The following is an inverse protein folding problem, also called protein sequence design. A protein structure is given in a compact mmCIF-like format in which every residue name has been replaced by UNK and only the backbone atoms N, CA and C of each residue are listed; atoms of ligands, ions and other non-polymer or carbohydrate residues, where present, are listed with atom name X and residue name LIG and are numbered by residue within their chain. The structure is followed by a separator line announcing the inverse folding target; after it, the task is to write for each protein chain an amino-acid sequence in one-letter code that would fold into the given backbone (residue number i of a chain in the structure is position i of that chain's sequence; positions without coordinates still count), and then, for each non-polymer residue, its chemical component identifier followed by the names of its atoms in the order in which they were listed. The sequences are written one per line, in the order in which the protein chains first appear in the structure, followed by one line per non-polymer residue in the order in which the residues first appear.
data_IF_404929294730
#
_entry.id   IF_404929294730
#
_cell.length_a   1.000
_cell.length_b   1.000
_cell.length_c   1.000
_cell.angle_alpha   90.00
_cell.angle_beta   90.00
_cell.angle_gamma   90.00
#
_symmetry.space_group_name_H-M   'P 1'
#
loop_
_entity.id
_entity.type
_entity.pdbx_description
1 polymer ?
#
# COMPACT_ATOMS: atom_id res chain seq x y z
N UNK A 1 -2.85 -6.01 9.45
CA UNK A 1 -3.56 -5.69 10.47
C UNK A 1 -2.62 -5.94 11.88
N UNK A 2 -2.13 -5.16 12.50
CA UNK A 2 -1.55 -5.55 13.47
C UNK A 2 -2.68 -5.43 14.94
N UNK A 3 -2.73 -6.27 15.63
CA UNK A 3 -3.52 -6.57 16.83
C UNK A 3 -2.20 -6.83 18.14
N UNK A 4 -2.26 -5.95 18.78
CA UNK A 4 -1.56 -5.54 19.82
C UNK A 4 -2.13 -5.97 21.32
N UNK A 5 -1.67 -6.82 21.70
CA UNK A 5 -2.95 -7.82 22.46
C UNK A 5 -2.17 -7.56 23.73
N UNK A 6 -1.57 -6.50 24.12
CA UNK A 6 -1.20 -5.87 25.55
C UNK A 6 -1.78 -6.29 26.61
N UNK A 7 -2.03 -7.16 27.52
CA UNK A 7 -2.70 -7.52 28.89
C UNK A 7 -2.43 -6.27 29.86
N UNK A 8 -2.77 -5.10 29.83
CA UNK A 8 -3.07 -4.36 30.62
C UNK A 8 -4.71 -4.32 30.75
N UNK A 9 -5.08 -4.78 32.33
CA UNK A 9 -5.99 -4.47 32.80
C UNK A 9 -7.52 -4.87 31.60
N UNK A 10 -7.62 -6.52 30.95
CA UNK A 10 -8.19 -6.85 29.96
C UNK A 10 -8.27 -6.35 28.84
N UNK A 11 -7.54 -4.90 28.58
CA UNK A 11 -7.89 -4.07 27.28
C UNK A 11 -6.98 -4.91 25.88
N UNK A 12 -7.86 -5.25 24.78
CA UNK A 12 -6.77 -5.19 23.44
C UNK A 12 -7.24 -4.19 22.53
N UNK A 13 -5.61 -3.51 22.59
CA UNK A 13 -5.34 -2.37 21.64
C UNK A 13 -4.99 -3.13 20.27
N UNK A 14 -6.12 -2.66 19.57
CA UNK A 14 -5.98 -2.89 17.86
C UNK A 14 -5.68 -1.71 17.09
N UNK A 15 -4.25 -2.34 16.40
CA UNK A 15 -3.56 -1.46 15.40
C UNK A 15 -3.84 -1.90 14.61
N UNK A 16 -5.12 -1.52 13.50
CA UNK A 16 -5.28 -1.75 11.97
C UNK A 16 -4.32 -1.15 10.63
N UNK A 17 -3.43 -1.56 10.47
CA UNK A 17 -2.47 -1.13 9.29
C UNK A 17 -2.73 -2.14 8.47
N UNK A 18 -2.90 -1.26 7.41
CA UNK A 18 -3.23 -1.96 5.68
C UNK A 18 -2.17 -1.59 5.53
N UNK A 19 -0.95 -2.26 4.92
CA UNK A 19 0.37 -1.57 4.21
C UNK A 19 -0.30 -2.29 2.78
N UNK A 20 -0.69 -1.41 2.00
CA UNK A 20 -1.05 -1.59 0.41
C UNK A 20 0.30 -1.35 -0.11
N UNK A 21 1.03 -2.30 -1.00
CA UNK A 21 1.94 -2.37 -1.50
C UNK A 21 1.56 -2.16 -3.18
N UNK A 22 1.55 -0.80 -3.75
CA UNK A 22 1.37 -0.64 -4.67
C UNK A 22 2.58 -0.70 -5.31
N UNK A 23 2.36 -2.26 -6.77
CA UNK A 23 3.70 -2.38 -8.01
C UNK A 23 3.80 -0.98 -8.61
N UNK A 24 3.79 -0.03 -8.62
CA UNK A 24 3.95 1.42 -8.59
C UNK A 24 5.17 1.60 -7.80
N UNK A 25 6.16 1.95 -8.71
CA UNK A 25 7.32 2.73 -7.26
C UNK A 25 6.76 4.02 -6.02
N UNK A 26 6.88 3.39 -4.62
CA UNK A 26 6.25 3.73 -4.24
C UNK A 26 6.81 5.98 -3.89
N UNK A 27 5.49 6.21 -4.20
CA UNK A 27 6.28 7.93 -3.78
C UNK A 27 6.64 7.98 -1.79
N UNK A 28 7.68 7.36 -1.80
CA UNK A 28 8.31 7.23 -0.52
C UNK A 28 8.90 8.62 0.30
N UNK A 29 7.66 9.09 0.54
CA UNK A 29 8.34 10.30 1.45
C UNK A 29 8.87 9.44 2.56
N UNK A 30 10.18 9.85 3.30
CA UNK A 30 10.89 8.50 4.61
C UNK A 30 9.88 9.65 5.80
N UNK A 31 9.31 10.72 5.15
CA UNK A 31 8.17 11.04 6.69
C UNK A 31 6.95 9.99 6.87
N UNK A 32 7.01 9.30 5.90
CA UNK A 32 5.66 7.94 6.70
C UNK A 32 5.80 7.22 7.44
N UNK A 33 7.32 7.00 7.33
CA UNK A 33 7.89 6.05 8.71
C UNK A 33 7.09 6.10 9.90
N UNK A 34 6.53 4.97 10.65
CA UNK A 34 5.83 4.71 11.67
C UNK A 34 6.88 5.31 12.68
N UNK A 35 8.47 5.20 12.67
CA UNK A 35 9.50 5.19 13.35
C UNK A 35 10.37 6.03 12.45
N UNK A 36 10.83 6.62 13.09
CA UNK A 36 12.48 7.95 13.07
C UNK A 36 13.30 6.75 12.76
N UNK A 37 13.09 5.84 13.11
CA UNK A 37 14.27 4.53 12.87
C UNK A 37 16.08 5.06 12.62
N UNK A 38 16.95 5.27 12.40
CA UNK A 38 17.95 5.41 11.38
C UNK A 38 18.16 3.87 10.72
N UNK A 39 17.94 4.14 9.22
CA UNK A 39 18.19 2.93 8.18
C UNK A 39 19.13 3.32 7.26
N UNK A 40 19.54 2.40 6.79
CA UNK A 40 20.86 2.15 6.06
C UNK A 40 20.46 2.34 4.60
N UNK A 41 19.61 3.37 4.02
CA UNK A 41 18.76 3.97 2.85
C UNK A 41 19.48 3.94 1.91
N UNK A 42 19.43 3.35 0.40
CA UNK A 42 20.21 2.91 -0.76
C UNK A 42 20.19 4.35 -1.60
N UNK A 43 18.90 4.85 -1.53
CA UNK A 43 19.20 6.10 -2.49
C UNK A 43 17.77 7.00 -1.92
N UNK A 44 17.60 8.18 -2.14
CA UNK A 44 17.09 9.39 -1.94
C UNK A 44 15.13 8.83 -2.10
N UNK A 45 14.76 8.22 -2.78
CA UNK A 45 13.61 7.80 -3.21
C UNK A 45 13.63 6.09 -2.84
N UNK A 46 13.80 5.65 -1.94
CA UNK A 46 13.62 3.81 -1.83
C UNK A 46 12.79 3.51 -2.91
N UNK A 47 12.95 1.84 -3.17
CA UNK A 47 12.37 1.15 -4.23
C UNK A 47 11.20 0.24 -3.41
N UNK A 48 10.70 -0.22 -3.40
CA UNK A 48 9.29 -1.22 -2.95
C UNK A 48 10.12 -2.44 -1.91
N UNK A 49 10.98 -2.91 -2.77
CA UNK A 49 11.99 -3.88 -1.48
C UNK A 49 12.98 -3.65 -0.61
N UNK A 50 13.24 -1.95 -0.74
CA UNK A 50 14.19 -1.48 0.87
C UNK A 50 12.95 -1.18 1.65
N UNK A 51 11.90 -0.78 1.13
CA UNK A 51 10.79 -0.09 1.79
C UNK A 51 10.18 -1.76 2.99
N UNK A 52 9.53 -2.87 1.94
CA UNK A 52 9.46 -3.53 2.52
C UNK A 52 10.64 -4.04 3.81
N UNK A 53 12.01 -4.22 3.26
CA UNK A 53 12.65 -4.46 4.27
C UNK A 53 12.67 -3.93 5.40
N UNK A 54 12.67 -2.64 5.62
CA UNK A 54 12.77 -1.83 6.65
C UNK A 54 11.22 -2.01 7.48
N UNK A 55 9.97 -2.00 6.80
CA UNK A 55 9.38 -2.94 7.42
C UNK A 55 9.38 -3.40 8.47
N UNK A 56 9.82 -5.30 7.95
CA UNK A 56 9.91 -5.92 8.17
C UNK A 56 11.42 -5.88 9.43
N UNK A 57 11.83 -4.73 9.63
CA UNK A 57 13.49 -4.62 10.31
C UNK A 57 12.81 -4.13 11.48
N UNK A 58 11.53 -2.99 11.39
CA UNK A 58 10.90 -2.83 12.46
C UNK A 58 9.96 -3.85 12.95
N UNK A 59 9.34 -4.11 12.54
CA UNK A 59 8.68 -5.24 12.76
C UNK A 59 9.61 -6.33 14.43
N UNK A 60 10.34 -6.86 13.22
CA UNK A 60 11.10 -7.59 14.23
C UNK A 60 11.59 -6.82 15.32
N UNK A 61 12.50 -5.35 15.42
CA UNK A 61 13.27 -4.63 16.12
C UNK A 61 12.12 -4.51 17.55
N UNK A 62 10.78 -4.19 17.01
CA UNK A 62 9.69 -3.93 17.75
C UNK A 62 9.21 -5.28 18.64
N UNK A 63 9.52 -6.39 18.19
CA UNK A 63 8.79 -7.66 18.53
C UNK A 63 7.41 -7.70 18.39
N UNK A 64 7.06 -7.32 16.96
CA UNK A 64 5.77 -6.88 16.97
C UNK A 64 5.33 -8.25 15.93
N UNK A 65 5.83 -9.45 15.87
CA UNK A 65 4.88 -10.54 15.08
C UNK A 65 4.26 -11.31 16.09
N UNK A 66 4.41 -11.47 17.20
CA UNK A 66 3.96 -12.03 17.80
C UNK A 66 2.53 -11.31 18.06
N UNK A 67 2.47 -9.65 17.81
CA UNK A 67 0.84 -9.28 18.32
C UNK A 67 0.36 -8.74 16.66
N UNK A 68 0.63 -9.63 15.69
CA UNK A 68 0.27 -9.28 14.61
C UNK A 68 -0.52 -10.41 13.96
N UNK A 69 -1.57 -10.21 13.52
CA UNK A 69 -2.84 -11.44 13.11
C UNK A 69 -3.03 -11.31 11.90
N UNK A 70 -2.08 -11.84 10.87
CA UNK A 70 -2.27 -12.12 9.04
C UNK A 70 -3.63 -13.13 9.32
N UNK A 71 -4.02 -12.51 7.36
CA UNK A 71 -5.02 -13.43 7.03
C UNK A 71 -6.40 -13.21 8.12
N UNK A 72 -7.12 -11.92 8.82
CA UNK A 72 -7.57 -11.91 9.33
C UNK A 72 -8.54 -10.40 8.85
N UNK A 73 -9.32 -10.74 7.97
CA UNK A 73 -10.23 -10.08 7.44
C UNK A 73 -11.20 -9.22 8.10
N UNK A 74 -11.40 -8.10 8.52
CA UNK A 74 -12.28 -7.13 9.94
C UNK A 74 -13.15 -7.18 8.91
N UNK A 75 -14.66 -7.63 9.00
CA UNK A 75 -15.82 -7.49 8.26
C UNK A 75 -16.71 -5.72 8.72
N UNK A 76 -16.74 -6.35 10.07
CA UNK A 76 -17.41 -5.62 10.96
C UNK A 76 -16.69 -4.65 12.31
N UNK A 77 -16.86 -3.40 12.96
CA UNK A 77 -16.20 -3.25 13.75
C UNK A 77 -17.72 -2.25 14.67
N UNK A 78 -18.00 -2.90 15.63
CA UNK A 78 -19.49 -2.28 16.12
C UNK A 78 -19.29 -1.92 18.14
N UNK A 79 -19.75 -1.03 18.36
CA UNK A 79 -19.88 -0.11 19.68
C UNK A 79 -20.39 -0.93 20.41
N UNK A 80 -20.33 -1.15 21.35
CA UNK A 80 -21.54 -2.15 22.14
C UNK A 80 -21.13 -0.45 23.92
N UNK A 81 -22.39 0.14 23.45
CA UNK A 81 -22.83 1.03 24.67
C UNK A 81 -23.11 0.59 25.76
N UNK A 82 -23.86 -0.74 25.60
CA UNK A 82 -23.62 -1.55 27.54
C UNK A 82 -22.44 -1.73 28.08
N UNK A 83 -21.86 -2.33 27.41
CA UNK A 83 -20.79 -2.70 28.29
C UNK A 83 -19.52 -2.13 27.67
N UNK A 84 -19.20 -1.19 26.93
CA UNK A 84 -17.98 0.20 26.82
C UNK A 84 -16.92 -0.54 25.74
N UNK A 85 -17.06 -1.90 25.07
CA UNK A 85 -16.05 -2.06 24.25
C UNK A 85 -16.58 -2.04 22.82
N UNK A 86 -15.65 -2.06 21.98
CA UNK A 86 -15.75 -2.51 20.63
C UNK A 86 -16.13 -4.05 20.59
N UNK A 87 -17.03 -4.05 19.68
CA UNK A 87 -16.61 -5.91 18.77
C UNK A 87 -16.25 -5.34 17.46
N UNK A 88 -15.64 -6.77 17.62
CA UNK A 88 -14.40 -6.66 15.84
C UNK A 88 -14.68 -7.78 15.21
N UNK A 89 -15.47 -8.07 14.29
CA UNK A 89 -15.59 -9.20 13.46
C UNK A 89 -14.80 -9.83 12.42
N UNK A 90 -14.55 -11.05 12.76
CA UNK A 90 -13.35 -11.36 11.51
C UNK A 90 -13.70 -12.34 11.17
N UNK A 91 -13.74 -12.33 9.80
CA UNK A 91 -14.32 -13.30 9.13
C UNK A 91 -13.88 -14.92 8.66
N UNK A 92 -14.44 -15.78 8.97
CA UNK A 92 -14.00 -17.08 9.50
C UNK A 92 -13.38 -17.05 10.76
N UNK A 93 -13.37 -16.09 11.91
CA UNK A 93 -12.50 -16.54 12.93
C UNK A 93 -13.13 -15.88 14.26
N UNK A 94 -13.12 -16.51 15.08
CA UNK A 94 -13.65 -15.76 16.70
C UNK A 94 -13.67 -14.16 16.73
N UNK A 95 -14.79 -13.43 17.24
CA UNK A 95 -14.71 -11.93 17.47
C UNK A 95 -13.89 -11.13 18.61
N UNK A 96 -13.39 -10.33 18.45
CA UNK A 96 -12.19 -9.81 19.04
C UNK A 96 -13.57 -8.31 19.88
N UNK A 97 -12.45 -8.10 21.13
CA UNK A 97 -13.23 -7.11 21.65
C UNK A 97 -12.27 -6.46 22.29
N UNK A 98 -12.78 -4.72 22.07
CA UNK A 98 -11.42 -3.58 22.56
C UNK A 98 -11.78 -2.89 23.02
N UNK A 99 -11.31 -1.97 23.91
CA UNK A 99 -11.85 -0.73 24.39
C UNK A 99 -11.38 0.69 23.36
N UNK A 100 -10.51 0.22 22.60
CA UNK A 100 -9.55 1.38 21.93
C UNK A 100 -9.40 0.62 20.51
N UNK A 101 -10.09 1.32 19.16
CA UNK A 101 -9.38 0.71 17.84
C UNK A 101 -9.19 1.59 17.17
N UNK A 102 -7.74 1.69 16.76
CA UNK A 102 -7.15 2.32 15.39
C UNK A 102 -7.21 2.09 14.82
N UNK A 103 -8.07 2.99 13.01
CA UNK A 103 -8.27 2.48 12.14
C UNK A 103 -6.41 3.58 11.22
N UNK A 104 -5.99 2.59 11.19
CA UNK A 104 -4.86 3.07 10.03
C UNK A 104 -4.72 2.03 8.57
N UNK A 105 -5.88 2.08 7.95
CA UNK A 105 -6.19 0.89 6.87
C UNK A 105 -5.74 2.09 5.48
N UNK A 106 -5.34 3.29 5.55
CA UNK A 106 -4.76 4.04 4.53
C UNK A 106 -6.13 4.24 3.77
N UNK A 107 -6.19 5.77 2.82
CA UNK A 107 -7.11 6.05 1.87
C UNK A 107 -6.91 5.31 0.70
N UNK A 108 -5.88 4.43 0.71
CA UNK A 108 -5.80 4.18 -1.22
C UNK A 108 -5.76 2.68 -1.27
N UNK A 109 -6.75 1.66 -0.17
CA UNK A 109 -6.49 0.17 0.13
C UNK A 109 -7.61 -0.10 -0.80
N UNK A 110 -8.55 0.37 -1.52
CA UNK A 110 -9.81 -0.43 -2.06
C UNK A 110 -9.77 0.64 -3.65
N UNK A 111 -9.44 0.19 -4.71
CA UNK A 111 -9.56 0.82 -6.44
C UNK A 111 -10.83 0.71 -6.51
N UNK A 112 -10.83 2.30 -7.02
CA UNK A 112 -12.32 2.54 -7.80
C UNK A 112 -12.29 2.22 -9.38
N UNK A 113 -12.72 1.76 -9.47
CA UNK A 113 -13.26 1.69 -11.13
C UNK A 113 -13.99 2.46 -11.66
N UNK A 114 -13.89 3.27 -12.71
CA UNK A 114 -15.25 3.99 -13.16
C UNK A 114 -15.68 2.90 -14.35
N UNK A 115 -17.52 3.33 -13.89
CA UNK A 115 -18.59 2.95 -15.17
C UNK A 115 -17.88 3.56 -16.67
N UNK A 116 -17.71 2.91 -17.24
CA UNK A 116 -16.81 3.04 -18.89
C UNK A 116 -18.18 2.93 -19.74
N UNK A 117 -18.73 3.40 -20.33
CA UNK A 117 -19.97 3.01 -21.79
C UNK A 117 -18.61 1.81 -22.22
N UNK A 118 -19.68 0.46 -22.50
CA UNK A 118 -18.32 -0.49 -23.47
C UNK A 118 -17.17 -1.09 -22.50
N UNK A 119 -17.13 -0.70 -21.20
CA UNK A 119 -15.53 -1.73 -20.70
C UNK A 119 -16.33 -3.52 -20.67
N UNK A 120 -17.51 -3.44 -20.44
CA UNK A 120 -17.80 -5.20 -19.95
C UNK A 120 -17.94 -6.02 -21.63
N UNK A 121 -17.95 -5.24 -22.68
CA UNK A 121 -17.85 -5.46 -24.27
C UNK A 121 -16.19 -5.90 -24.78
N UNK A 122 -15.21 -5.01 -23.81
CA UNK A 122 -13.54 -5.20 -24.19
C UNK A 122 -13.25 -6.44 -24.28
N UNK A 123 -12.66 -7.18 -25.42
CA UNK A 123 -12.39 -8.27 -25.48
C UNK A 123 -10.59 -8.53 -24.91
N UNK A 124 -9.69 -7.37 -24.91
CA UNK A 124 -8.54 -7.52 -24.26
C UNK A 124 -8.65 -7.72 -22.48
N UNK A 125 -7.38 -8.10 -22.29
CA UNK A 125 -7.03 -8.52 -20.82
C UNK A 125 -7.14 -6.50 -20.04
N UNK A 126 -7.55 -6.29 -19.37
CA UNK A 126 -8.12 -5.04 -18.44
C UNK A 126 -7.72 -5.31 -17.22
N UNK A 127 -6.99 -4.56 -16.36
CA UNK A 127 -6.86 -4.73 -14.79
C UNK A 127 -6.46 -3.19 -14.12
N UNK A 128 -6.59 -2.68 -13.33
CA UNK A 128 -6.30 -1.82 -12.28
C UNK A 128 -4.65 -1.37 -12.21
N UNK A 129 -4.39 -0.83 -11.92
CA UNK A 129 -2.87 -0.46 -11.50
C UNK A 129 -2.64 -1.13 -10.05
N UNK A 130 -3.92 -1.09 -8.96
CA UNK A 130 -3.93 -1.93 -7.71
C UNK A 130 -3.44 -3.02 -7.65
N UNK A 131 -3.94 -3.62 -8.57
CA UNK A 131 -3.87 -5.20 -8.92
C UNK A 131 -3.82 -5.45 -10.26
N UNK A 132 -2.18 -5.10 -10.03
CA UNK A 132 -1.41 -5.67 -11.33
C UNK A 132 -0.93 -7.34 -11.70
N UNK A 133 -1.55 -7.58 -12.72
CA UNK A 133 -1.41 -8.88 -13.51
C UNK A 133 -0.22 -9.33 -13.97
N UNK A 134 0.74 -9.61 -12.81
CA UNK A 134 2.52 -10.13 -13.14
C UNK A 134 2.62 -10.97 -14.12
N UNK A 135 1.29 -11.69 -14.56
CA UNK A 135 0.88 -13.01 -15.10
C UNK A 135 0.96 -12.31 -16.65
N UNK A 136 0.78 -11.31 -17.28
CA UNK A 136 0.24 -11.03 -18.33
C UNK A 136 1.84 -10.23 -18.61
N UNK A 137 2.09 -10.77 -20.20
CA UNK A 137 3.06 -10.33 -20.41
C UNK A 137 2.68 -8.93 -21.66
N UNK A 138 2.79 -8.29 -21.19
CA UNK A 138 2.31 -6.53 -22.43
C UNK A 138 3.52 -6.60 -23.43
N UNK A 139 4.72 -6.72 -23.58
CA UNK A 139 5.50 -6.82 -24.54
C UNK A 139 5.38 -6.57 -25.63
N UNK A 140 5.31 -5.78 -26.58
CA UNK A 140 5.16 -5.11 -27.95
C UNK A 140 3.91 -5.17 -28.33
N UNK A 141 2.58 -5.38 -27.15
CA UNK A 141 1.29 -5.01 -27.57
C UNK A 141 0.67 -3.48 -27.53
N UNK A 142 -0.46 -3.24 -28.44
CA UNK A 142 -0.98 -1.61 -27.85
C UNK A 142 -1.79 -2.14 -26.86
N UNK A 143 -1.43 -1.26 -25.82
CA UNK A 143 -1.93 -0.61 -24.12
C UNK A 143 -2.64 0.52 -23.88
N UNK A 144 -3.51 0.31 -23.26
CA UNK A 144 -4.32 1.78 -22.82
C UNK A 144 -4.27 2.06 -21.56
N UNK A 145 -3.94 3.05 -21.30
CA UNK A 145 -3.85 3.56 -19.86
C UNK A 145 -4.98 5.11 -19.92
N UNK A 146 -5.92 4.20 -18.64
CA UNK A 146 -7.06 5.17 -18.29
C UNK A 146 -7.00 6.22 -17.32
N UNK A 147 -6.81 7.50 -17.40
CA UNK A 147 -6.32 7.97 -15.92
C UNK A 147 -4.46 8.86 -15.92
N UNK A 148 -4.43 9.76 -15.59
CA UNK A 148 -3.14 10.81 -15.62
C UNK A 148 -2.35 10.49 -13.83
N UNK A 149 -3.09 10.05 -13.05
CA UNK A 149 -3.11 10.17 -11.30
C UNK A 149 -1.25 9.83 -11.00
N UNK A 150 -1.46 10.17 -10.10
CA UNK A 150 -0.05 9.61 -9.46
C UNK A 150 0.52 8.10 -9.67
N UNK A 151 -0.33 7.17 -9.78
CA UNK A 151 0.08 5.87 -10.25
C UNK A 151 0.26 5.44 -11.96
N UNK A 152 -0.34 5.93 -12.71
CA UNK A 152 -0.29 6.32 -14.27
C UNK A 152 1.03 7.28 -14.17
N UNK A 153 1.35 8.15 -13.68
CA UNK A 153 3.06 8.95 -14.02
C UNK A 153 3.90 8.14 -13.60
N UNK A 154 3.47 7.04 -12.54
CA UNK A 154 4.94 5.90 -12.37
C UNK A 154 4.95 5.24 -13.17
N UNK A 155 3.52 4.24 -13.60
CA UNK A 155 3.60 3.39 -14.61
C UNK A 155 4.10 3.88 -15.98
N UNK A 156 3.07 4.40 -16.65
CA UNK A 156 3.38 5.18 -17.83
C UNK A 156 5.21 4.76 -18.55
N UNK A 157 5.99 5.62 -18.09
CA UNK A 157 7.45 5.90 -18.27
C UNK A 157 7.99 4.11 -18.41
N UNK A 158 7.69 3.00 -17.33
CA UNK A 158 8.05 2.26 -17.16
C UNK A 158 7.72 1.24 -18.45
N UNK A 159 6.93 1.21 -18.80
CA UNK A 159 5.41 0.07 -19.43
C UNK A 159 6.03 1.09 -20.93
N UNK A 160 6.23 2.24 -21.45
CA UNK A 160 6.08 3.04 -22.46
C UNK A 160 7.46 2.27 -23.46
N UNK A 161 8.45 1.72 -22.61
CA UNK A 161 9.94 1.20 -23.32
C UNK A 161 9.65 -0.18 -23.53
N UNK A 162 8.37 -0.80 -23.35
CA UNK A 162 8.39 -2.29 -23.73
C UNK A 162 6.75 -2.34 -24.61
N UNK A 163 6.28 -1.30 -24.43
CA UNK A 163 4.90 -1.58 -25.37
C UNK A 163 5.15 -1.33 -26.82
N UNK A 164 4.24 -1.82 -27.50
CA UNK A 164 4.84 -1.97 -29.01
C UNK A 164 3.93 -0.40 -29.51
N UNK A 165 2.75 0.12 -28.82
CA UNK A 165 1.93 1.14 -28.62
C UNK A 165 1.39 1.82 -27.18
N UNK A 166 1.25 2.70 -26.69
CA UNK A 166 0.66 3.66 -25.55
C UNK A 166 -0.31 4.07 -25.98
N UNK A 167 -1.31 4.19 -25.66
CA UNK A 167 -2.66 5.22 -24.91
C UNK A 167 -2.68 5.90 -24.38
N UNK A 168 -2.61 6.85 -24.04
CA UNK A 168 -2.81 7.47 -22.37
C UNK A 168 -4.35 8.45 -22.87
N UNK A 169 -4.91 7.78 -21.83
CA UNK A 169 -6.38 8.96 -21.81
C UNK A 169 -6.50 9.66 -20.56
N UNK A 170 -6.56 10.88 -20.67
CA UNK A 170 -6.64 11.80 -19.83
C UNK A 170 -7.89 12.61 -19.57
N UNK A 171 -8.20 13.03 -18.41
CA UNK A 171 -9.35 13.93 -18.53
C UNK A 171 -9.29 15.19 -17.87
N UNK A 172 -8.06 15.29 -16.93
CA UNK A 172 -7.68 16.34 -16.43
C UNK A 172 -5.92 16.37 -16.26
N UNK A 173 -5.37 17.53 -16.59
CA UNK A 173 -3.72 17.05 -16.28
C UNK A 173 -3.27 16.66 -14.91
N UNK A 174 -2.44 16.18 -14.99
CA UNK A 174 -1.58 16.26 -13.46
C UNK A 174 -0.20 16.77 -13.59
N UNK A 175 -0.48 17.68 -12.61
CA UNK A 175 1.14 18.67 -12.36
C UNK A 175 2.18 17.77 -12.07
N UNK A 176 3.35 17.27 -12.26
CA UNK A 176 4.79 16.60 -12.44
C UNK A 176 5.78 17.28 -12.50
N UNK A 177 6.22 17.21 -11.48
CA UNK A 177 7.61 17.59 -10.75
C UNK A 177 8.60 16.62 -10.59
N UNK A 178 9.56 17.43 -12.05
CA UNK A 178 10.93 16.18 -11.84
C UNK A 178 11.44 15.70 -10.45
N UNK A 179 11.56 14.24 -10.48
CA UNK A 179 12.34 13.56 -9.14
C UNK A 179 13.64 13.18 -9.59
N UNK A 180 14.04 14.01 -8.55
CA UNK A 180 15.83 14.28 -8.55
C UNK A 180 16.17 12.98 -7.58
N UNK A 181 15.73 11.76 -8.40
CA UNK A 181 16.31 10.72 -7.44
C UNK A 181 17.77 10.35 -7.46
N UNK A 182 18.11 9.88 -6.82
CA UNK A 182 19.85 9.69 -6.46
C UNK A 182 20.71 8.54 -5.93
N UNK A 183 21.44 7.43 -5.98
CA UNK A 183 21.60 6.69 -4.58
C UNK A 183 22.51 7.15 -4.31
N UNK A 184 22.73 7.33 -2.96
CA UNK A 184 23.40 7.58 -1.99
C UNK A 184 24.85 6.82 -2.12
N UNK A 185 25.95 7.99 -2.31
CA UNK A 185 27.52 7.13 -1.48
C UNK A 185 27.46 6.24 -0.76
N UNK A 186 28.63 6.01 -0.02
CA UNK A 186 29.32 5.50 1.01
C UNK A 186 29.32 6.35 1.95
N UNK A 187 29.96 7.65 1.95
CA UNK A 187 29.96 8.38 2.99
C UNK A 187 28.55 9.52 3.45
N UNK A 188 27.55 9.44 1.90
CA UNK A 188 26.54 10.17 2.35
C UNK A 188 25.18 9.20 3.33
N UNK A 189 25.47 7.86 3.13
CA UNK A 189 24.98 6.72 3.95
C UNK A 189 25.10 6.37 5.18
N UNK A 190 26.93 6.85 5.73
CA UNK A 190 27.39 7.07 7.29
C UNK A 190 26.43 8.22 8.08
N UNK A 191 25.98 9.44 7.63
CA UNK A 191 25.62 10.66 7.83
C UNK A 191 24.05 10.70 8.43
N UNK A 192 23.26 9.30 7.28
CA UNK A 192 22.23 9.24 7.20
C UNK A 192 21.40 8.25 8.99
#
# INVERSE_FOLDING_TARGET
MVIDTVPFDGLVRILYVSISFSTSKPDTDPLYSISSEPYDWSRMFAEQNELKAYTSHVIDKHKLRDKTKLNASVSKIQWNDADKFWQISIAGQDDLRARFVVNASGPLSTPVIPDFKGKDSFKGKSFHTNNWDHSYDYRGKRVAIIGSGASAAQVIPEIAKEVGHLHVFQRTPHWLLPRKDYIFSPWQRKLL
#
